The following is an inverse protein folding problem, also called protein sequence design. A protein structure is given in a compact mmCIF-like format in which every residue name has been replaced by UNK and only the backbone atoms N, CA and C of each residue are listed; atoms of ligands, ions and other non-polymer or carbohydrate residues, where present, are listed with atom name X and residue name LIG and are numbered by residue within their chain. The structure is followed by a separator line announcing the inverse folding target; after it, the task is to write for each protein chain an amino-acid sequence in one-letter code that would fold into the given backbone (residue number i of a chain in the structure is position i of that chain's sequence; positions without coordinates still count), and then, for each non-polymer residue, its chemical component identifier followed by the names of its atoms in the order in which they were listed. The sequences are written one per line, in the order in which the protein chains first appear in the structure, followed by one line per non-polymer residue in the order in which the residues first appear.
data_IF_889914583358
#
_entry.id   IF_889914583358
#
_cell.length_a   1.000
_cell.length_b   1.000
_cell.length_c   1.000
_cell.angle_alpha   90.00
_cell.angle_beta   90.00
_cell.angle_gamma   90.00
#
_symmetry.space_group_name_H-M   'P 1'
#
loop_
_entity.id
_entity.type
_entity.pdbx_description
1 polymer ?
#
# COMPACT_ATOMS: atom_id res chain seq x y z
N UNK A 1 44.74 -18.01 -30.97
CA UNK A 1 44.77 -19.24 -30.30
C UNK A 1 43.86 -19.51 -28.75
N UNK A 2 42.78 -19.92 -29.03
CA UNK A 2 41.95 -20.82 -29.10
C UNK A 2 41.25 -21.43 -27.87
N UNK A 3 40.11 -21.93 -27.46
CA UNK A 3 39.69 -22.65 -26.89
C UNK A 3 39.90 -23.61 -25.03
N UNK A 4 39.10 -23.31 -24.73
CA UNK A 4 38.01 -23.83 -23.70
C UNK A 4 38.49 -24.76 -22.90
N UNK A 5 37.46 -25.41 -22.22
CA UNK A 5 36.87 -26.90 -21.39
C UNK A 5 37.07 -27.50 -20.94
N UNK A 6 36.11 -27.90 -19.46
CA UNK A 6 35.98 -29.05 -18.99
C UNK A 6 36.54 -29.78 -17.98
N UNK A 7 35.87 -30.27 -17.68
CA UNK A 7 35.49 -31.44 -15.94
C UNK A 7 36.48 -31.68 -15.08
N UNK A 8 36.11 -32.42 -14.38
CA UNK A 8 35.42 -33.22 -13.07
C UNK A 8 36.05 -33.69 -12.49
N UNK A 9 35.36 -33.98 -11.03
CA UNK A 9 35.22 -35.80 -10.58
C UNK A 9 34.39 -35.13 -9.41
N UNK A 10 34.19 -36.77 -8.75
CA UNK A 10 32.58 -36.63 -8.23
C UNK A 10 32.63 -37.14 -6.80
N UNK A 11 31.67 -36.72 -6.11
CA UNK A 11 31.50 -36.82 -4.95
C UNK A 11 30.18 -38.14 -4.98
N UNK A 12 31.15 -39.58 -4.21
CA UNK A 12 30.97 -40.84 -4.25
C UNK A 12 29.05 -40.80 -4.27
N UNK A 13 28.45 -41.50 -4.65
CA UNK A 13 27.19 -42.48 -4.64
C UNK A 13 27.46 -43.78 -4.07
N UNK A 14 27.50 -43.25 -3.11
CA UNK A 14 27.02 -45.09 -1.88
C UNK A 14 26.04 -45.88 -2.07
N UNK A 15 25.72 -46.28 -2.58
CA UNK A 15 24.13 -47.29 -2.45
C UNK A 15 24.42 -48.28 -1.22
N UNK A 16 23.68 -48.05 -0.15
CA UNK A 16 23.17 -49.38 0.31
C UNK A 16 21.51 -49.26 0.66
N UNK A 17 21.24 -50.95 -0.42
CA UNK A 17 19.50 -50.62 -0.73
C UNK A 17 19.74 -52.20 0.14
N UNK A 18 18.69 -52.12 1.37
CA UNK A 18 18.08 -52.86 2.28
C UNK A 18 16.85 -51.92 2.84
N UNK A 19 15.58 -52.72 2.54
CA UNK A 19 14.22 -51.99 2.64
C UNK A 19 13.81 -51.43 4.22
N UNK A 20 12.77 -51.03 4.71
CA UNK A 20 11.65 -50.70 5.16
C UNK A 20 11.21 -49.41 5.62
N UNK A 21 9.92 -49.07 4.84
CA UNK A 21 9.45 -48.57 5.61
C UNK A 21 9.94 -46.55 6.26
N UNK A 22 9.44 -45.75 5.16
CA UNK A 22 8.87 -44.47 5.82
C UNK A 22 9.25 -43.73 4.54
N UNK A 23 7.69 -42.43 4.46
CA UNK A 23 7.90 -41.52 3.09
C UNK A 23 9.02 -40.95 3.24
N UNK A 24 9.30 -40.25 2.11
CA UNK A 24 10.50 -39.06 1.86
C UNK A 24 9.89 -37.92 2.18
N UNK A 25 9.66 -37.56 3.17
CA UNK A 25 9.40 -36.27 4.10
C UNK A 25 10.99 -35.64 3.61
N UNK A 26 11.72 -35.05 2.19
CA UNK A 26 12.27 -34.29 2.32
C UNK A 26 12.22 -33.11 2.84
N UNK A 27 12.25 -32.75 4.46
CA UNK A 27 11.87 -31.90 5.33
C UNK A 27 13.36 -31.07 5.06
N UNK A 28 13.39 -30.32 4.03
CA UNK A 28 13.98 -29.39 4.00
C UNK A 28 13.99 -28.29 5.92
N UNK A 29 15.42 -28.11 6.27
CA UNK A 29 15.43 -27.32 7.57
C UNK A 29 14.46 -26.22 6.71
N UNK A 30 13.34 -26.05 8.04
CA UNK A 30 11.88 -25.45 8.24
C UNK A 30 12.26 -23.75 8.02
N UNK A 31 13.53 -22.87 8.14
CA UNK A 31 14.71 -22.00 8.41
C UNK A 31 15.43 -21.80 7.26
N UNK A 32 15.43 -22.54 6.29
CA UNK A 32 16.32 -22.65 4.96
C UNK A 32 15.26 -21.85 3.90
N UNK A 33 16.72 -20.74 3.26
CA UNK A 33 15.95 -20.19 2.41
C UNK A 33 15.22 -21.03 0.92
N UNK A 34 15.93 -22.12 0.94
CA UNK A 34 14.97 -22.66 -0.18
C UNK A 34 13.71 -22.99 0.30
N UNK A 35 13.40 -23.27 1.74
CA UNK A 35 12.20 -23.80 1.97
C UNK A 35 11.30 -22.65 2.06
N UNK A 36 11.64 -21.32 2.56
CA UNK A 36 11.38 -20.34 2.22
C UNK A 36 10.95 -19.85 0.20
N UNK A 37 11.28 -19.98 -0.13
CA UNK A 37 11.62 -20.16 -1.63
C UNK A 37 10.26 -20.70 -2.15
N UNK A 38 10.39 -22.06 -1.81
CA UNK A 38 9.35 -23.14 -2.38
C UNK A 38 7.81 -22.88 -1.52
N UNK A 39 8.24 -22.35 -0.15
CA UNK A 39 6.71 -22.08 0.41
C UNK A 39 5.91 -20.83 -0.19
N UNK A 40 6.51 -19.74 -0.92
CA UNK A 40 6.17 -18.67 -1.92
C UNK A 40 5.84 -19.06 -3.38
N UNK A 41 6.57 -19.93 -3.55
CA UNK A 41 6.53 -20.43 -5.35
C UNK A 41 4.76 -21.75 -5.41
N UNK A 42 4.74 -22.49 -3.84
CA UNK A 42 3.71 -23.22 -3.83
C UNK A 42 2.53 -22.21 -3.60
N UNK A 43 2.49 -20.76 -2.57
CA UNK A 43 1.71 -19.89 -2.75
C UNK A 43 1.10 -20.48 -1.30
N UNK A 44 1.79 -20.91 -0.04
CA UNK A 44 1.32 -21.64 0.69
C UNK A 44 2.22 -19.89 2.22
N UNK A 45 2.97 -19.27 1.77
CA UNK A 45 3.58 -18.20 2.45
C UNK A 45 2.35 -17.09 2.11
N UNK A 46 1.95 -16.49 3.37
CA UNK A 46 1.25 -15.29 3.48
C UNK A 46 1.91 -14.23 4.11
N UNK A 47 2.30 -12.92 3.57
CA UNK A 47 3.03 -11.95 4.37
C UNK A 47 1.77 -10.40 4.26
N UNK A 48 2.12 -9.79 5.18
CA UNK A 48 1.70 -8.39 5.01
C UNK A 48 2.52 -7.60 3.79
N UNK A 49 1.47 -6.91 3.14
CA UNK A 49 2.00 -5.53 2.10
C UNK A 49 0.58 -4.86 2.11
N UNK A 50 0.38 -3.98 1.28
CA UNK A 50 -0.38 -3.07 0.85
C UNK A 50 -0.58 -3.26 -0.37
N UNK A 51 -2.18 -2.94 -0.87
CA UNK A 51 -2.54 -3.42 -2.41
C UNK A 51 -3.18 -2.15 -2.89
N UNK A 52 -2.47 -1.57 -3.81
CA UNK A 52 -3.38 -0.09 -4.48
C UNK A 52 -4.83 -0.60 -5.06
N UNK A 53 -5.86 -0.02 -4.90
CA UNK A 53 -7.05 -0.21 -5.54
C UNK A 53 -7.22 0.62 -6.86
N UNK A 54 -7.33 -0.16 -7.85
CA UNK A 54 -7.86 -0.02 -9.06
C UNK A 54 -8.96 0.74 -9.05
N UNK A 55 -9.43 1.41 -10.33
CA UNK A 55 -10.76 1.47 -10.92
C UNK A 55 -11.31 0.55 -11.08
N UNK A 56 -11.44 -0.78 -10.52
CA UNK A 56 -12.36 -1.67 -10.73
C UNK A 56 -13.52 -1.87 -10.46
N UNK A 57 -14.40 -0.47 -11.43
CA UNK A 57 -15.30 -0.34 -11.22
C UNK A 57 -16.04 1.01 -9.91
N UNK A 58 -14.95 0.65 -9.42
CA UNK A 58 -15.16 1.77 -7.88
C UNK A 58 -14.58 2.50 -7.71
N UNK A 59 -15.18 3.89 -8.43
CA UNK A 59 -14.90 5.42 -8.74
C UNK A 59 -14.78 5.81 -6.95
N UNK A 60 -15.06 5.70 -5.88
CA UNK A 60 -14.98 6.16 -4.89
C UNK A 60 -13.75 5.43 -3.93
N UNK A 61 -12.90 4.53 -4.48
CA UNK A 61 -11.56 4.09 -3.99
C UNK A 61 -10.34 4.71 -4.89
N UNK A 62 -10.28 5.79 -5.85
CA UNK A 62 -9.66 5.88 -6.65
C UNK A 62 -8.45 6.53 -5.40
N UNK A 63 -7.33 6.03 -6.09
CA UNK A 63 -5.72 6.59 -6.08
C UNK A 63 -5.67 6.28 -4.04
N UNK A 64 -6.08 5.24 -3.77
CA UNK A 64 -6.42 4.67 -2.13
C UNK A 64 -5.62 3.23 -2.23
N UNK A 65 -5.29 2.98 -1.07
CA UNK A 65 -4.70 1.16 -0.90
C UNK A 65 -5.01 0.82 0.55
N UNK A 66 -5.03 -0.61 0.87
CA UNK A 66 -5.55 -1.00 1.66
C UNK A 66 -4.40 -2.38 2.30
N UNK A 67 -4.02 -2.87 3.46
CA UNK A 67 -3.49 -3.52 3.95
C UNK A 67 -3.64 -4.89 3.98
N UNK A 68 -3.19 -5.75 3.36
CA UNK A 68 -3.61 -7.37 3.24
C UNK A 68 -2.51 -8.33 3.68
N UNK A 69 -2.67 -9.40 3.84
CA UNK A 69 -1.92 -10.30 3.96
C UNK A 69 -2.28 -10.87 2.35
N UNK A 70 -0.76 -11.25 1.45
CA UNK A 70 -1.20 -11.50 0.00
C UNK A 70 0.28 -13.18 0.25
N UNK A 71 -0.90 -13.40 -0.61
CA UNK A 71 0.12 -15.15 -1.64
C UNK A 71 0.24 -14.88 -2.80
N UNK A 72 1.52 -15.50 -3.01
CA UNK A 72 1.18 -15.27 -4.98
C UNK A 72 1.20 -16.62 -5.43
N UNK A 73 0.94 -16.57 -6.71
CA UNK A 73 0.25 -17.75 -7.43
C UNK A 73 1.68 -17.84 -8.39
N UNK A 74 2.03 -18.89 -8.73
CA UNK A 74 3.40 -19.33 -9.77
C UNK A 74 3.08 -19.25 -10.83
N UNK A 75 1.55 -19.64 -11.16
CA UNK A 75 0.95 -20.33 -12.40
C UNK A 75 0.36 -19.36 -13.06
N UNK A 76 -0.41 -18.35 -12.98
CA UNK A 76 -0.77 -16.98 -13.30
C UNK A 76 0.12 -15.55 -13.20
N UNK A 77 1.45 -15.53 -12.53
CA UNK A 77 2.46 -14.88 -11.96
C UNK A 77 1.71 -13.48 -11.35
N UNK A 78 0.41 -13.61 -10.10
CA UNK A 78 -0.11 -12.75 -10.08
C UNK A 78 -0.43 -13.05 -8.43
N UNK A 79 -0.97 -12.39 -7.70
CA UNK A 79 -0.97 -12.64 -5.64
C UNK A 79 -2.72 -12.34 -5.69
N UNK A 80 -2.86 -12.93 -4.34
CA UNK A 80 -4.22 -13.28 -3.82
C UNK A 80 -4.03 -12.50 -2.80
N UNK A 81 -5.07 -11.49 -2.73
CA UNK A 81 -5.08 -10.63 -1.02
C UNK A 81 -6.25 -11.05 -0.56
N UNK A 82 -5.71 -11.54 0.82
CA UNK A 82 -6.70 -11.63 2.02
C UNK A 82 -6.91 -10.20 2.77
N UNK A 83 -7.85 -9.39 3.10
CA UNK A 83 -8.30 -8.59 4.43
C UNK A 83 -10.00 -8.79 4.66
N UNK A 84 -9.82 -8.01 5.74
CA UNK A 84 -11.06 -8.59 6.77
C UNK A 84 -11.30 -6.99 7.23
N UNK A 85 -12.46 -6.71 6.38
CA UNK A 85 -12.80 -4.99 6.62
C UNK A 85 -13.77 -4.92 7.75
N UNK A 86 -14.72 -6.30 8.47
CA UNK A 86 -15.61 -6.32 8.92
C UNK A 86 -15.23 -7.93 9.81
N UNK A 87 -13.88 -8.44 9.92
CA UNK A 87 -14.39 -9.68 10.37
C UNK A 87 -14.65 -10.37 9.29
N UNK A 88 -15.51 -10.31 8.31
CA UNK A 88 -15.59 -10.99 7.01
C UNK A 88 -14.31 -10.80 6.34
N UNK A 89 -13.81 -12.32 6.11
CA UNK A 89 -12.69 -12.68 5.30
C UNK A 89 -13.10 -12.49 3.86
N UNK A 90 -12.54 -11.12 3.09
CA UNK A 90 -12.38 -11.38 1.72
C UNK A 90 -10.90 -11.56 1.12
N UNK A 91 -11.41 -12.21 -0.21
CA UNK A 91 -10.21 -12.41 -0.65
C UNK A 91 -10.67 -11.33 -2.44
N UNK A 92 -8.89 -10.47 -2.93
CA UNK A 92 -9.17 -10.55 -3.79
C UNK A 92 -8.00 -11.12 -4.50
N UNK A 93 -8.17 -11.32 -5.85
CA UNK A 93 -7.32 -12.67 -6.96
C UNK A 93 -6.84 -11.77 -7.88
N UNK A 94 -5.83 -12.18 -8.47
CA UNK A 94 -5.19 -12.15 -9.82
C UNK A 94 -4.50 -10.24 -9.72
N UNK A 95 -4.11 -10.39 -8.48
CA UNK A 95 -3.51 -8.84 -7.85
C UNK A 95 -2.02 -8.88 -9.02
N UNK A 96 -1.89 -7.77 -9.83
CA UNK A 96 -0.37 -7.72 -10.85
C UNK A 96 0.64 -7.24 -9.55
N UNK A 97 1.23 -7.48 -9.86
CA UNK A 97 3.17 -6.86 -9.10
C UNK A 97 3.17 -5.16 -8.93
N UNK A 98 2.26 -4.10 -9.82
CA UNK A 98 2.57 -3.04 -9.91
C UNK A 98 1.75 -2.36 -9.42
N UNK A 99 0.57 -3.33 -8.79
CA UNK A 99 -0.41 -2.88 -7.22
C UNK A 99 0.00 -2.99 -6.13
N UNK A 100 1.20 -3.64 -5.96
CA UNK A 100 1.61 -3.94 -4.38
C UNK A 100 2.98 -3.03 -3.78
N UNK A 101 2.75 -2.51 -3.12
CA UNK A 101 4.13 -2.01 -2.31
C UNK A 101 3.95 -2.96 -0.88
N UNK A 102 5.73 -2.42 -0.05
CA UNK A 102 5.72 -2.60 1.05
C UNK A 102 4.37 -1.69 1.82
N UNK A 103 4.05 -1.64 3.09
CA UNK A 103 3.50 -0.88 4.24
C UNK A 103 4.65 0.01 3.95
N UNK A 104 4.35 1.59 4.21
CA UNK A 104 5.04 2.62 4.25
C UNK A 104 4.61 2.99 5.98
N UNK A 105 4.34 2.40 6.64
CA UNK A 105 4.35 2.68 7.49
C UNK A 105 4.23 1.35 8.67
N UNK A 106 4.77 1.22 9.87
CA UNK A 106 4.71 0.06 10.89
C UNK A 106 3.32 0.10 11.64
N UNK A 107 2.21 1.13 11.15
CA UNK A 107 1.02 1.17 12.08
C UNK A 107 -0.32 0.02 11.99
N UNK A 108 -0.18 -0.56 12.59
CA UNK A 108 -1.75 -1.08 12.30
C UNK A 108 -2.97 -0.89 11.70
N UNK A 109 -3.29 -1.41 10.61
CA UNK A 109 -4.97 -1.19 9.68
C UNK A 109 -5.84 0.03 10.50
N UNK A 110 -6.27 -0.88 12.38
CA UNK A 110 -7.31 -0.42 13.33
C UNK A 110 -6.52 0.93 13.94
N UNK A 111 -5.53 1.05 13.70
CA UNK A 111 -4.89 2.08 14.64
C UNK A 111 -4.76 3.53 13.70
N UNK A 112 -5.02 4.71 14.47
CA UNK A 112 -5.27 6.03 14.04
C UNK A 112 -3.40 6.10 14.13
N UNK A 113 -2.51 6.62 12.78
CA UNK A 113 -1.37 7.11 12.70
C UNK A 113 -1.28 8.17 13.00
N UNK A 114 0.36 8.58 13.85
CA UNK A 114 0.50 9.50 14.53
C UNK A 114 1.52 10.16 13.49
N UNK A 115 0.81 11.22 13.15
CA UNK A 115 0.56 12.36 12.16
C UNK A 115 2.27 13.29 12.83
N UNK A 116 3.38 13.05 12.24
CA UNK A 116 4.58 13.87 12.97
C UNK A 116 4.78 14.83 11.83
N UNK A 117 4.22 15.28 10.60
CA UNK A 117 4.51 15.74 9.78
C UNK A 117 3.34 17.54 9.42
N UNK A 118 2.63 17.62 10.68
CA UNK A 118 1.73 18.12 10.64
C UNK A 118 2.39 19.46 10.30
N UNK A 119 3.09 20.23 10.98
CA UNK A 119 3.59 21.68 11.21
C UNK A 119 4.59 22.21 10.30
N UNK A 120 4.95 20.81 9.09
CA UNK A 120 5.69 20.73 8.13
C UNK A 120 5.57 20.82 6.72
N UNK A 121 3.81 20.49 6.42
CA UNK A 121 3.26 20.79 5.43
C UNK A 121 3.04 21.90 5.43
N UNK A 122 3.34 21.88 3.63
CA UNK A 122 3.06 23.88 2.64
C UNK A 122 2.22 23.05 1.89
N UNK A 123 1.69 24.50 1.05
CA UNK A 123 1.23 23.69 -0.42
C UNK A 123 2.47 23.46 -1.74
N UNK A 124 1.25 22.07 -2.34
CA UNK A 124 2.38 21.40 -2.87
C UNK A 124 2.51 20.28 -2.41
N UNK A 125 3.20 20.12 -1.16
CA UNK A 125 3.60 18.28 -0.38
C UNK A 125 2.75 17.53 -0.83
N UNK A 126 2.87 16.47 -1.16
CA UNK A 126 1.96 15.27 -1.53
C UNK A 126 2.02 14.18 -0.04
N UNK A 127 0.67 13.95 0.35
CA UNK A 127 0.34 13.17 1.49
C UNK A 127 -0.54 12.10 0.86
N UNK A 128 -0.27 11.01 2.53
CA UNK A 128 -1.52 10.17 2.51
C UNK A 128 -1.93 10.30 3.45
N UNK A 129 -3.38 10.11 3.57
CA UNK A 129 -4.74 9.90 4.73
C UNK A 129 -5.09 8.78 4.92
N UNK A 130 -5.28 8.75 6.10
CA UNK A 130 -6.08 7.25 7.14
C UNK A 130 -7.45 7.72 6.67
N UNK A 131 -8.31 6.80 6.03
CA UNK A 131 -9.82 6.74 5.95
C UNK A 131 -10.15 5.60 6.06
N UNK A 132 -11.52 5.41 7.02
CA UNK A 132 -12.13 4.33 7.02
C UNK A 132 -13.96 4.67 7.35
N UNK A 133 -14.27 4.25 6.73
CA UNK A 133 -16.27 3.92 6.79
C UNK A 133 -17.22 3.66 7.90
N UNK A 134 -15.94 3.39 8.93
CA UNK A 134 -16.85 3.65 10.21
C UNK A 134 -16.09 3.07 11.47
N UNK A 135 -15.86 2.27 12.25
CA UNK A 135 -14.82 2.12 13.97
C UNK A 135 -14.65 0.76 13.64
N UNK A 136 -15.63 -0.07 13.11
CA UNK A 136 -15.23 -1.46 12.79
C UNK A 136 -14.69 -1.52 11.86
N UNK A 137 -14.18 -0.74 10.60
CA UNK A 137 -13.63 -0.87 8.95
C UNK A 137 -11.95 -0.33 10.05
N UNK A 138 -11.17 -1.63 8.93
CA UNK A 138 -9.83 -0.53 8.98
C UNK A 138 -9.61 0.41 8.55
N UNK A 139 -8.54 1.37 8.69
CA UNK A 139 -8.20 2.77 7.78
C UNK A 139 -7.81 1.57 6.74
N UNK A 140 -8.09 2.11 5.60
CA UNK A 140 -7.32 2.47 4.20
C UNK A 140 -6.32 4.25 4.28
N UNK A 141 -5.12 3.81 3.07
CA UNK A 141 -4.71 5.43 2.95
C UNK A 141 -5.21 6.13 1.36
N UNK A 142 -5.69 6.95 1.36
CA UNK A 142 -5.45 8.01 0.26
C UNK A 142 -4.70 9.10 -0.08
N UNK A 143 -4.34 9.22 -1.45
CA UNK A 143 -3.34 9.80 -1.46
C UNK A 143 -3.77 11.13 -1.89
N UNK A 144 -3.64 12.35 -1.61
CA UNK A 144 -3.42 13.91 -2.01
C UNK A 144 -2.55 14.78 -2.11
N UNK A 145 -2.81 15.80 -1.90
CA UNK A 145 -1.70 17.07 -1.96
C UNK A 145 -2.49 18.42 -1.48
N UNK A 146 -0.69 18.95 -0.53
CA UNK A 146 -1.77 20.39 0.34
C UNK A 146 -1.61 21.18 -0.41
N UNK A 147 -3.28 21.93 -0.49
CA UNK A 147 -3.79 22.88 -1.36
C UNK A 147 -3.20 24.22 -0.68
N UNK A 148 -4.04 25.28 -1.47
CA UNK A 148 -4.02 26.85 -0.99
C UNK A 148 -5.74 27.12 -0.30
N UNK A 149 -5.60 27.54 0.56
CA UNK A 149 -6.39 28.13 1.49
C UNK A 149 -7.20 29.41 0.41
N UNK A 150 -8.23 29.42 0.13
CA UNK A 150 -9.17 30.52 -0.88
C UNK A 150 -8.94 32.06 -0.45
N UNK A 151 -8.88 32.34 0.25
CA UNK A 151 -8.26 33.57 0.69
C UNK A 151 -6.83 33.80 0.53
N UNK A 152 -5.96 32.81 -0.15
CA UNK A 152 -4.82 32.98 -1.09
C UNK A 152 -4.64 33.22 -2.02
N UNK A 153 -4.02 34.39 -2.28
CA UNK A 153 -4.20 34.89 -4.43
C UNK A 153 -3.06 33.56 -4.83
N UNK A 154 -2.56 32.83 -4.64
CA UNK A 154 -1.51 31.61 -4.73
C UNK A 154 -0.53 31.60 -5.85
N UNK A 155 -0.09 32.92 -4.73
CA UNK A 155 1.14 34.24 -5.41
C UNK A 155 2.72 33.16 -4.41
N UNK A 156 3.36 32.70 -5.77
CA UNK A 156 4.21 31.44 -5.08
C UNK A 156 5.34 31.90 -3.97
N UNK A 157 5.26 33.24 -4.12
CA UNK A 157 6.54 34.37 -3.61
C UNK A 157 5.63 34.81 -2.07
N UNK A 158 4.46 35.15 -1.94
CA UNK A 158 4.03 35.56 -0.79
C UNK A 158 2.71 34.66 -0.33
N UNK A 159 2.87 33.45 -0.28
CA UNK A 159 2.24 32.58 -0.26
C UNK A 159 2.01 32.15 1.56
N UNK A 160 1.06 32.69 2.47
CA UNK A 160 1.26 32.62 4.02
C UNK A 160 0.55 31.45 4.58
N UNK A 161 0.15 30.38 3.31
CA UNK A 161 -0.75 29.09 4.16
C UNK A 161 0.04 28.30 5.08
N UNK A 162 1.49 28.04 4.65
CA UNK A 162 2.50 27.72 5.90
C UNK A 162 2.23 28.10 6.80
N UNK A 163 1.84 29.33 7.28
CA UNK A 163 2.39 29.56 8.94
C UNK A 163 0.52 29.67 9.54
N UNK A 164 -0.34 29.52 8.24
CA UNK A 164 -1.88 29.25 8.98
C UNK A 164 -2.05 27.93 9.55
N UNK A 165 -2.61 28.13 10.77
CA UNK A 165 -3.19 26.56 11.29
C UNK A 165 -3.63 25.90 10.55
N UNK A 166 -4.82 26.32 9.47
CA UNK A 166 -5.44 25.32 8.68
C UNK A 166 -4.53 25.03 7.86
N UNK A 167 -4.67 24.19 7.56
CA UNK A 167 -4.49 23.17 6.00
C UNK A 167 -5.16 22.78 5.60
N UNK A 168 -5.18 22.97 4.13
CA UNK A 168 -6.25 22.27 2.92
C UNK A 168 -5.72 21.05 2.32
N UNK A 169 -6.28 19.61 2.60
CA UNK A 169 -5.83 18.73 1.67
C UNK A 169 -6.50 18.84 0.33
N UNK A 170 -6.18 18.23 -0.72
CA UNK A 170 -6.98 18.18 -1.88
C UNK A 170 -6.66 16.74 -2.77
N UNK A 171 -7.82 16.65 -3.41
CA UNK A 171 -7.84 15.18 -3.63
C UNK A 171 -8.37 15.39 -5.15
N UNK A 172 -7.85 15.89 -6.24
CA UNK A 172 -7.54 15.78 -7.19
C UNK A 172 -8.40 14.83 -8.27
N UNK A 173 -8.36 13.38 -7.64
CA UNK A 173 -9.31 12.63 -8.22
C UNK A 173 -10.72 12.50 -8.62
N UNK A 174 -11.05 13.68 -7.61
CA UNK A 174 -12.73 13.69 -7.29
C UNK A 174 -13.14 15.07 -7.82
N UNK A 175 -13.98 15.19 -8.70
CA UNK A 175 -14.49 16.57 -9.70
C UNK A 175 -14.49 17.46 -8.77
N UNK A 176 -14.49 18.64 -9.53
CA UNK A 176 -14.88 20.15 -8.62
C UNK A 176 -15.88 20.17 -7.33
N UNK A 177 -17.08 19.84 -7.85
CA UNK A 177 -18.53 19.69 -6.97
C UNK A 177 -18.18 18.46 -5.79
N UNK A 178 -17.27 17.52 -5.70
CA UNK A 178 -17.46 16.48 -4.77
C UNK A 178 -17.03 16.86 -3.92
N UNK A 179 -17.63 16.61 -2.50
CA UNK A 179 -17.54 16.45 -1.38
C UNK A 179 -16.46 15.95 -0.33
N UNK A 180 -15.69 15.29 -1.41
CA UNK A 180 -14.60 14.48 -1.15
C UNK A 180 -13.64 15.01 -1.94
N UNK A 181 -13.76 16.52 -2.42
CA UNK A 181 -12.26 16.90 -3.46
C UNK A 181 -11.27 17.45 -2.39
N UNK A 182 -12.10 17.78 -0.98
CA UNK A 182 -11.02 18.82 -0.30
C UNK A 182 -11.70 18.78 0.97
N UNK A 183 -10.78 18.52 1.94
CA UNK A 183 -10.60 18.77 3.58
C UNK A 183 -10.37 20.02 4.22
N UNK A 184 -10.40 20.29 5.42
CA UNK A 184 -9.39 21.13 5.77
C UNK A 184 -9.21 20.35 7.38
N UNK A 185 -7.72 20.91 7.83
CA UNK A 185 -7.47 20.30 9.02
C UNK A 185 -6.73 21.32 10.07
N UNK A 186 -6.70 21.26 11.15
CA UNK A 186 -5.55 22.15 11.98
C UNK A 186 -4.55 21.44 12.60
N UNK A 187 -3.41 22.03 11.99
CA UNK A 187 -2.23 20.87 12.04
C UNK A 187 -1.47 21.42 13.70
N UNK A 188 -2.18 21.64 14.85
CA UNK A 188 -2.12 21.70 16.17
C UNK A 188 -3.22 20.81 16.95
N UNK A 189 -4.05 20.79 16.71
CA UNK A 189 -5.04 20.08 17.03
C UNK A 189 -5.53 18.63 16.39
N UNK A 190 -4.73 18.30 15.62
CA UNK A 190 -5.29 16.98 14.56
C UNK A 190 -5.90 16.06 14.94
N UNK A 191 -6.95 15.71 14.96
CA UNK A 191 -7.32 14.32 15.59
C UNK A 191 -8.29 13.35 14.61
N UNK A 192 -9.01 12.27 14.41
CA UNK A 192 -9.65 11.35 13.78
C UNK A 192 -10.89 12.35 13.94
N UNK A 193 -11.93 12.85 12.93
CA UNK A 193 -12.49 14.04 12.66
C UNK A 193 -13.64 12.69 11.69
N UNK A 194 -14.96 13.16 11.18
CA UNK A 194 -15.51 12.70 10.41
C UNK A 194 -16.94 12.01 11.15
N UNK A 195 -17.74 11.43 10.95
CA UNK A 195 -19.24 10.95 11.06
C UNK A 195 -19.69 9.73 10.53
N UNK A 196 -20.26 8.96 10.50
CA UNK A 196 -20.79 7.62 9.71
C UNK A 196 -21.71 8.15 8.41
N UNK A 197 -21.89 9.10 8.34
CA UNK A 197 -21.97 9.48 6.44
C UNK A 197 -21.12 9.71 5.61
N UNK A 198 -20.25 10.33 6.30
CA UNK A 198 -18.20 10.63 5.45
C UNK A 198 -17.56 9.94 5.74
N UNK A 199 -17.65 9.01 6.68
CA UNK A 199 -16.65 8.29 7.36
C UNK A 199 -15.79 8.90 8.61
N UNK A 200 -14.90 8.17 8.52
CA UNK A 200 -13.71 9.03 9.72
C UNK A 200 -12.09 8.76 8.58
N UNK A 201 -11.61 10.10 9.41
CA UNK A 201 -9.99 10.32 8.61
C UNK A 201 -9.47 11.08 9.70
N UNK A 202 -8.09 10.78 9.66
CA UNK A 202 -7.20 11.35 10.46
C UNK A 202 -5.62 11.06 10.90
N UNK A 203 -5.04 10.18 10.81
CA UNK A 203 -3.82 9.76 10.13
C UNK A 203 -3.20 10.34 8.80
N UNK A 204 -1.89 11.34 9.27
CA UNK A 204 -1.65 12.02 7.74
C UNK A 204 0.06 11.60 8.15
N UNK A 205 0.72 11.07 6.67
CA UNK A 205 1.98 11.18 6.40
C UNK A 205 2.04 11.94 5.22
N UNK A 206 3.47 12.72 5.50
CA UNK A 206 3.88 12.93 4.13
C UNK A 206 4.65 12.65 2.95
N UNK A 207 4.27 12.22 2.17
CA UNK A 207 5.30 11.97 1.38
C UNK A 207 6.72 12.60 0.90
N UNK A 208 7.70 11.64 1.03
CA UNK A 208 8.84 12.63 0.56
C UNK A 208 9.64 12.41 -0.59
N UNK A 209 9.84 11.26 -1.34
CA UNK A 209 10.13 10.23 -1.93
C UNK A 209 9.03 10.37 -3.10
N UNK A 210 10.00 11.09 -4.42
CA UNK A 210 9.57 11.29 -5.62
C UNK A 210 8.98 9.76 -6.61
N UNK A 211 10.20 8.59 -6.20
CA UNK A 211 9.43 7.40 -6.23
C UNK A 211 7.91 6.98 -6.23
N UNK A 212 7.75 7.65 -4.84
CA UNK A 212 6.53 6.96 -4.42
C UNK A 212 5.22 7.89 -5.06
N UNK A 213 5.70 9.47 -5.03
CA UNK A 213 4.61 10.11 -5.98
C UNK A 213 4.55 9.85 -7.00
N UNK A 214 5.65 9.46 -8.04
CA UNK A 214 5.19 8.81 -9.45
C UNK A 214 4.78 7.94 -9.60
N UNK A 215 4.74 6.78 -8.35
CA UNK A 215 4.07 5.88 -8.38
C UNK A 215 2.29 6.18 -8.08
N UNK A 216 1.91 6.61 -7.25
CA UNK A 216 0.53 7.34 -7.19
C UNK A 216 0.09 8.34 -8.26
N UNK A 217 0.76 9.09 -9.04
CA UNK A 217 0.58 9.88 -10.17
C UNK A 217 0.60 8.92 -11.42
N UNK A 218 0.66 7.55 -11.39
CA UNK A 218 0.81 6.66 -12.52
C UNK A 218 0.01 5.48 -12.72
N UNK A 219 -0.58 5.46 -11.21
CA UNK A 219 -1.78 5.07 -11.10
C UNK A 219 -3.25 6.38 -11.33
N UNK A 220 -3.10 7.47 -11.82
CA UNK A 220 -4.23 8.66 -11.88
C UNK A 220 -4.90 7.63 -13.09
N UNK A 221 -6.23 8.14 -12.54
CA UNK A 221 -7.42 7.92 -13.70
C UNK A 221 -7.64 8.07 -14.77
N UNK A 222 -7.02 7.08 -16.10
CA UNK A 222 -6.84 7.93 -17.26
C UNK A 222 -8.25 8.52 -17.93
N UNK A 223 -9.63 8.57 -17.47
CA UNK A 223 -10.05 9.56 -17.85
C UNK A 223 -10.90 10.42 -16.86
N UNK A 224 -10.88 11.44 -17.16
CA UNK A 224 -11.68 12.26 -16.32
C UNK A 224 -13.14 12.09 -16.24
N UNK A 225 -13.30 11.84 -14.83
CA UNK A 225 -14.93 11.22 -14.93
C UNK A 225 -15.13 12.81 -14.95
N UNK A 226 -16.30 12.79 -16.11
CA UNK A 226 -17.06 14.09 -16.42
C UNK A 226 -18.31 13.84 -15.33
#
# INVERSE_FOLDING_TARGET
FFWSLYSCWPFSWSERKTESNTEPRSSLPVDSIMAWYVSLESGKFWFPAQVYNRENGHVGFMLSCYDAQLSYDSRTDTFRARYSPHGRRMVEENISWDRLRAPAVDTPSHVLHNSDCLHDLKPGDHIEIQWRRNKEFPYGWWYGVVGHLESCGRNEHHCLCFYKDTVVLEFNQYPTGSRWRQTMINRKDHREVGNEADGFYGGIRKIYKEEEISMWKSLWPRHALE
#
